data_IF_998783992676
#
_entry.id   IF_998783992676
#
_cell.length_a   1.000
_cell.length_b   1.000
_cell.length_c   1.000
_cell.angle_alpha   90.00
_cell.angle_beta   90.00
_cell.angle_gamma   90.00
#
_symmetry.space_group_name_H-M   'P 1'
#
loop_
_entity.id
_entity.type
_entity.pdbx_description
1 polymer ?
#
# COMPACT_ATOMS: atom_id res chain seq x y z
N UNK A 1 11.94 14.58 0.19
CA UNK A 1 10.68 14.26 -1.01
C UNK A 1 10.99 13.56 -1.96
N UNK A 2 12.42 14.00 -3.05
CA UNK A 2 12.59 13.09 -4.09
C UNK A 2 12.93 11.48 -3.82
N UNK A 3 13.80 11.15 -2.73
CA UNK A 3 13.16 9.23 -3.01
C UNK A 3 11.89 8.86 -2.57
N UNK A 4 10.87 9.80 -1.59
CA UNK A 4 9.89 9.38 -1.64
C UNK A 4 8.92 9.25 -3.07
N UNK A 5 8.86 10.75 -3.73
CA UNK A 5 8.41 10.45 -4.82
C UNK A 5 8.83 9.01 -5.82
N UNK A 6 10.26 8.88 -5.61
CA UNK A 6 10.58 7.63 -6.37
C UNK A 6 10.23 6.56 -5.75
N UNK A 7 9.90 6.30 -4.89
CA UNK A 7 8.70 5.49 -4.02
C UNK A 7 7.47 4.97 -4.72
N UNK A 8 6.88 5.90 -4.47
CA UNK A 8 5.59 6.06 -4.67
C UNK A 8 4.89 6.37 -6.50
N UNK A 9 5.82 6.84 -7.03
CA UNK A 9 6.05 6.40 -8.09
C UNK A 9 6.04 4.94 -8.95
N UNK A 10 7.21 4.25 -8.53
CA UNK A 10 7.43 2.63 -8.50
C UNK A 10 6.82 2.09 -8.31
N UNK A 11 5.86 2.31 -6.64
CA UNK A 11 4.20 1.51 -6.33
C UNK A 11 3.30 2.05 -7.39
N UNK A 12 2.54 3.02 -8.15
CA UNK A 12 2.01 3.79 -8.90
C UNK A 12 1.84 3.52 -10.10
N UNK A 13 2.95 2.80 -11.02
CA UNK A 13 3.26 3.03 -12.76
C UNK A 13 4.47 1.75 -12.30
N UNK A 14 5.67 1.99 -11.41
CA UNK A 14 6.53 0.84 -12.10
C UNK A 14 6.20 -0.68 -11.53
N UNK A 15 5.53 -0.82 -10.82
CA UNK A 15 4.93 -2.38 -10.56
C UNK A 15 4.23 -2.55 -11.33
N UNK A 16 3.15 -2.11 -12.99
CA UNK A 16 2.42 -2.34 -13.41
C UNK A 16 2.41 -3.73 -14.40
N UNK A 17 3.82 -4.60 -14.92
CA UNK A 17 4.00 -5.58 -15.34
C UNK A 17 4.02 -6.69 -14.58
N UNK A 18 4.61 -6.01 -13.47
CA UNK A 18 5.05 -7.27 -12.07
C UNK A 18 3.17 -7.59 -12.01
N UNK A 19 2.65 -6.70 -12.21
CA UNK A 19 1.17 -6.86 -11.52
C UNK A 19 0.40 -7.33 -12.57
N UNK A 20 0.93 -7.53 -13.86
CA UNK A 20 -0.13 -8.14 -14.82
C UNK A 20 0.34 -9.65 -14.95
N UNK A 21 1.48 -9.74 -14.87
CA UNK A 21 2.62 -11.19 -14.44
C UNK A 21 1.97 -11.96 -12.82
N UNK A 22 0.88 -11.73 -12.95
CA UNK A 22 0.42 -12.70 -11.26
C UNK A 22 0.02 -13.88 -11.84
N UNK A 23 -0.25 -14.72 -11.09
CA UNK A 23 -0.47 -15.93 -11.56
C UNK A 23 -2.32 -16.22 -11.12
N UNK A 24 -3.35 -15.42 -11.21
CA UNK A 24 -4.31 -15.32 -11.26
C UNK A 24 -5.12 -13.99 -11.41
N UNK A 25 -6.20 -13.38 -11.92
CA UNK A 25 -6.73 -12.25 -11.84
C UNK A 25 -6.80 -11.77 -10.09
N UNK A 26 -7.29 -12.67 -9.44
CA UNK A 26 -7.71 -12.31 -7.76
C UNK A 26 -6.10 -11.76 -7.50
N UNK A 27 -5.23 -12.70 -7.47
CA UNK A 27 -4.03 -12.36 -6.95
C UNK A 27 -3.61 -11.15 -7.37
N UNK A 28 -3.59 -10.46 -8.95
CA UNK A 28 -3.16 -9.31 -9.54
C UNK A 28 -3.89 -8.01 -8.78
N UNK A 29 -5.47 -8.11 -8.62
CA UNK A 29 -6.09 -7.38 -8.17
C UNK A 29 -5.47 -7.29 -6.83
N UNK A 30 -5.48 -8.26 -6.16
CA UNK A 30 -4.97 -7.94 -4.64
C UNK A 30 -3.39 -7.31 -4.77
N UNK A 31 -2.48 -7.58 -5.60
CA UNK A 31 -1.19 -6.77 -5.63
C UNK A 31 -1.92 -5.11 -6.04
N UNK A 32 -2.86 -5.02 -6.72
CA UNK A 32 -2.90 -3.51 -7.21
C UNK A 32 -3.50 -3.44 -5.84
N UNK A 33 -4.31 -3.69 -5.16
CA UNK A 33 -5.24 -3.20 -3.95
C UNK A 33 -3.76 -2.58 -2.62
N UNK A 34 -3.02 -3.50 -2.84
CA UNK A 34 -1.62 -3.27 -1.78
C UNK A 34 -1.00 -2.17 -2.17
N UNK A 35 -0.64 -2.18 -3.67
CA UNK A 35 0.35 -0.83 -4.11
C UNK A 35 -0.51 0.37 -3.45
N UNK A 36 -1.73 0.30 -4.10
CA UNK A 36 -2.46 1.79 -3.95
C UNK A 36 -2.75 1.74 -2.67
N UNK A 37 -3.26 0.92 -2.17
CA UNK A 37 -3.31 1.33 -0.34
C UNK A 37 -1.91 1.87 0.06
N UNK A 38 -0.74 1.00 -0.04
CA UNK A 38 0.73 2.02 0.30
C UNK A 38 0.59 3.52 -0.25
N UNK A 39 0.20 3.71 -1.95
CA UNK A 39 0.46 4.91 -2.10
C UNK A 39 -0.40 6.03 -1.09
N UNK A 40 -1.52 5.39 -0.95
CA UNK A 40 -2.73 6.52 -0.50
C UNK A 40 -2.47 6.50 1.37
N UNK A 41 -1.85 5.18 1.78
CA UNK A 41 -1.80 5.53 3.12
C UNK A 41 -0.13 6.47 3.71
N UNK A 42 0.57 6.62 2.45
CA UNK A 42 2.23 7.27 2.59
C UNK A 42 1.83 8.07 2.09
N UNK A 43 0.56 8.89 1.76
CA UNK A 43 0.51 10.42 0.98
C UNK A 43 0.22 10.88 2.44
N UNK A 44 -0.11 10.61 3.60
CA UNK A 44 -0.44 11.52 4.51
C UNK A 44 0.93 11.78 5.39
N UNK A 45 1.77 11.14 5.05
CA UNK A 45 3.03 11.95 5.87
C UNK A 45 3.29 13.68 5.10
N UNK A 46 3.71 13.46 3.78
CA UNK A 46 3.65 14.50 3.15
C UNK A 46 2.20 15.44 3.28
N UNK A 47 1.31 15.12 3.29
CA UNK A 47 0.08 15.94 4.01
C UNK A 47 -0.06 16.82 5.45
N UNK A 48 0.22 15.49 6.29
CA UNK A 48 1.03 16.27 7.59
C UNK A 48 1.95 17.71 7.79
N UNK A 49 2.83 17.12 6.88
CA UNK A 49 3.96 18.23 6.89
C UNK A 49 3.56 19.71 6.49
N UNK A 50 2.26 19.50 5.16
CA UNK A 50 2.02 20.66 4.46
C UNK A 50 0.91 21.83 5.61
N UNK A 51 0.49 20.15 6.28
CA UNK A 51 -0.33 21.07 7.19
C UNK A 51 0.16 22.35 8.12
N UNK A 52 0.83 21.77 8.65
CA UNK A 52 2.16 22.41 9.82
C UNK A 52 2.73 23.92 8.68
N UNK A 53 2.54 23.87 7.80
CA UNK A 53 3.37 24.71 7.10
C UNK A 53 2.16 26.01 6.56
N UNK A 54 0.70 25.82 6.69
CA UNK A 54 -0.09 27.02 6.35
C UNK A 54 -1.03 27.08 8.04
N UNK A 55 -0.15 27.17 8.82
CA UNK A 55 -0.26 28.25 10.53
C UNK A 55 -1.31 27.05 11.45
N UNK A 56 -1.41 26.18 10.94
CA UNK A 56 -2.10 25.48 12.37
C UNK A 56 -1.34 25.02 13.22
N UNK A 57 -1.02 25.29 14.51
CA UNK A 57 0.19 24.94 15.41
C UNK A 57 -0.70 24.73 16.70
N UNK A 58 0.01 24.65 17.70
CA UNK A 58 -0.52 23.96 19.17
C UNK A 58 -1.02 22.91 19.51
N UNK A 59 -1.73 22.74 20.26
CA UNK A 59 -1.97 21.21 20.92
C UNK A 59 -2.95 20.92 20.44
N UNK A 60 -4.09 21.41 19.17
CA UNK A 60 -4.96 21.13 18.65
C UNK A 60 -4.31 20.10 17.14
N UNK A 61 -3.41 20.91 16.43
CA UNK A 61 -2.46 20.68 15.49
C UNK A 61 -1.69 18.95 15.59
N UNK A 62 -1.00 19.01 16.86
CA UNK A 62 -0.59 18.19 17.14
C UNK A 62 -1.31 17.01 17.60
N UNK A 63 -3.30 17.12 18.29
CA UNK A 63 -3.66 15.75 18.48
C UNK A 63 -4.33 15.71 16.83
N UNK A 64 -4.49 16.72 15.85
CA UNK A 64 -4.78 16.06 14.34
C UNK A 64 -3.91 15.34 13.50
N UNK A 65 -2.57 15.44 13.64
CA UNK A 65 -1.28 14.66 13.60
C UNK A 65 -1.24 13.43 13.57
N UNK A 66 -1.24 13.06 15.52
CA UNK A 66 -1.03 11.98 15.72
C UNK A 66 -2.61 11.37 15.22
N UNK A 67 -3.62 11.59 15.10
CA UNK A 67 -5.22 11.23 14.99
C UNK A 67 -4.40 10.57 13.01
N UNK A 68 -4.37 11.49 12.32
CA UNK A 68 -3.90 10.99 10.94
C UNK A 68 -2.55 10.56 10.82
N UNK A 69 -1.52 9.91 11.65
CA UNK A 69 -0.16 9.36 11.29
C UNK A 69 -0.99 8.09 11.98
N UNK A 70 -2.02 7.81 13.13
CA UNK A 70 -2.81 6.26 14.02
C UNK A 70 -3.22 5.97 12.72
N UNK A 71 -4.32 6.35 12.34
CA UNK A 71 -4.68 5.94 11.09
C UNK A 71 -3.93 5.74 9.85
N UNK A 72 -3.32 6.36 9.45
CA UNK A 72 -2.38 5.59 8.12
C UNK A 72 -1.73 4.95 8.53
N UNK A 73 -0.97 4.66 9.93
CA UNK A 73 -0.26 3.07 10.11
C UNK A 73 -1.38 2.27 10.32
N UNK A 74 -2.47 2.20 10.84
CA UNK A 74 -3.21 1.08 10.48
C UNK A 74 -3.53 0.41 9.89
N UNK A 75 -3.48 1.76 8.37
CA UNK A 75 -3.91 1.27 7.12
C UNK A 75 -2.48 0.32 6.35
N UNK A 76 -1.15 1.51 6.68
CA UNK A 76 -0.14 0.77 5.80
C UNK A 76 0.72 -0.34 6.72
N UNK A 77 0.01 -0.71 8.06
CA UNK A 77 0.32 -2.07 8.62
C UNK A 77 -0.25 -3.49 8.38
N UNK A 78 -1.83 -3.07 9.09
CA UNK A 78 -2.49 -4.13 9.73
C UNK A 78 -3.54 -4.38 8.20
N UNK A 79 -4.29 -2.97 8.23
CA UNK A 79 -4.75 -3.69 6.70
C UNK A 79 -4.37 -3.87 5.11
N UNK A 80 -3.07 -3.35 5.32
CA UNK A 80 -1.93 -3.93 4.64
C UNK A 80 -1.40 -5.55 4.54
N UNK A 81 -1.21 -6.02 6.07
CA UNK A 81 -1.18 -7.11 6.17
C UNK A 81 -1.76 -8.14 5.92
N UNK A 82 -3.14 -8.06 6.43
CA UNK A 82 -4.39 -8.75 5.67
C UNK A 82 -4.43 -8.71 3.78
N UNK A 83 -3.49 -7.47 3.57
CA UNK A 83 -4.08 -8.02 1.92
C UNK A 83 -2.86 -9.06 1.40
N UNK A 84 -1.66 -8.90 1.85
CA UNK A 84 -0.77 -9.17 2.04
C UNK A 84 -0.99 -10.70 2.00
N UNK A 85 -1.58 -11.71 3.25
CA UNK A 85 -1.71 -12.39 3.67
C UNK A 85 -2.83 -13.32 2.63
N UNK A 86 -4.13 -12.30 2.59
CA UNK A 86 -4.86 -12.70 1.19
C UNK A 86 -3.98 -13.12 -0.09
N UNK A 87 -3.43 -12.20 -0.81
CA UNK A 87 -2.62 -12.73 -1.89
C UNK A 87 -2.04 -13.86 -1.72
N UNK A 88 -1.29 -13.79 -0.66
CA UNK A 88 0.11 -15.37 -0.44
C UNK A 88 -0.84 -16.58 0.01
N UNK A 89 -2.23 -16.08 0.14
CA UNK A 89 -3.28 -17.84 0.07
C UNK A 89 -3.42 -17.90 -1.39
N UNK A 90 -4.34 -16.67 -1.76
CA UNK A 90 -4.62 -16.99 -3.90
C UNK A 90 -3.39 -17.92 -4.59
N UNK A 91 -2.14 -17.09 -4.05
CA UNK A 91 -0.99 -17.54 -5.02
C UNK A 91 -0.54 -18.92 -4.60
N UNK A 92 -0.85 -19.97 -3.43
CA UNK A 92 -0.43 -21.11 -2.64
C UNK A 92 -1.41 -21.87 -3.25
N UNK A 93 -3.06 -21.35 -2.94
CA UNK A 93 -3.93 -21.98 -3.94
C UNK A 93 -4.26 -22.47 -5.28
N UNK A 94 -3.29 -21.76 -5.85
CA UNK A 94 -2.95 -21.88 -7.70
C UNK A 94 -1.89 -22.77 -8.20
N UNK A 95 -0.87 -22.46 -7.11
CA UNK A 95 0.02 -23.59 -7.01
C UNK A 95 -0.17 -24.95 -6.83
N UNK A 96 -0.83 -25.03 -5.37
CA UNK A 96 -1.55 -26.23 -5.12
C UNK A 96 -2.60 -27.13 -6.06
N UNK A 97 -3.58 -26.39 -7.24
CA UNK A 97 -3.98 -26.93 -8.40
C UNK A 97 -3.31 -27.33 -9.31
N UNK A 98 -1.96 -27.58 -9.57
CA UNK A 98 -1.52 -28.32 -10.26
C UNK A 98 -1.28 -27.67 -11.64
N UNK A 99 -1.29 -25.77 -11.53
CA UNK A 99 -1.45 -25.16 -12.89
C UNK A 99 0.33 -24.99 -13.54
N UNK A 100 1.32 -25.67 -12.51
CA UNK A 100 2.65 -25.29 -13.06
C UNK A 100 3.45 -26.58 -12.92
N UNK A 101 3.03 -27.96 -13.15
CA UNK A 101 3.59 -29.20 -13.37
C UNK A 101 3.25 -30.08 -14.07
N UNK A 102 3.08 -29.94 -15.58
CA UNK A 102 2.31 -30.95 -16.77
C UNK A 102 3.15 -32.47 -16.07
N UNK A 103 1.89 -33.34 -16.20
CA UNK A 103 1.77 -34.55 -15.70
C UNK A 103 2.67 -35.11 -17.45
#
# INVERSE_FOLDING_TARGET
MIPFCYVVFTLAVGLAEATSKQPSPAAASLASAARYLTVFSWLTYPFVYMVKSVGLAGPAATMYEQVGYSIADVMAKAVFGVLIWALASEKSAVEESGKLLPN
#
